data_IF_601893938829
#
_entry.id   IF_601893938829
#
_cell.length_a   1.000
_cell.length_b   1.000
_cell.length_c   1.000
_cell.angle_alpha   90.00
_cell.angle_beta   90.00
_cell.angle_gamma   90.00
#
_symmetry.space_group_name_H-M   'P 1'
#
loop_
_entity.id
_entity.type
_entity.pdbx_description
1 polymer ?
#
# COMPACT_ATOMS: atom_id res chain seq x y z
N UNK A 1 16.59 -26.16 10.80
CA UNK A 1 15.20 -26.63 10.61
C UNK A 1 14.68 -25.34 9.92
N UNK A 2 14.26 -25.09 8.39
CA UNK A 2 13.45 -23.77 7.90
C UNK A 2 13.62 -23.65 6.62
N UNK A 3 14.74 -23.99 6.09
CA UNK A 3 15.35 -23.95 4.76
C UNK A 3 14.29 -24.36 3.47
N UNK A 4 13.21 -24.78 3.76
CA UNK A 4 12.25 -25.18 2.44
C UNK A 4 11.73 -23.98 2.78
N UNK A 5 11.36 -22.75 3.55
CA UNK A 5 10.50 -22.02 3.88
C UNK A 5 10.95 -21.28 2.56
N UNK A 6 12.16 -20.76 2.77
CA UNK A 6 12.94 -19.82 1.83
C UNK A 6 13.03 -19.83 0.58
N UNK A 7 13.49 -21.49 0.12
CA UNK A 7 12.51 -22.46 -0.81
C UNK A 7 11.74 -21.69 -1.55
N UNK A 8 10.11 -21.80 -1.05
CA UNK A 8 8.94 -21.44 -0.86
C UNK A 8 9.07 -20.02 -1.54
N UNK A 9 9.46 -19.19 -0.34
CA UNK A 9 9.18 -17.74 -0.89
C UNK A 9 10.19 -17.34 -1.79
N UNK A 10 11.64 -17.77 -2.32
CA UNK A 10 12.54 -17.71 -3.55
C UNK A 10 11.22 -18.05 -4.67
N UNK A 11 10.23 -19.20 -5.02
CA UNK A 11 9.67 -20.00 -5.73
C UNK A 11 8.57 -18.44 -5.89
N UNK A 12 7.83 -18.14 -5.03
CA UNK A 12 6.84 -17.01 -5.05
C UNK A 12 7.59 -15.32 -5.94
N UNK A 13 8.84 -15.43 -5.19
CA UNK A 13 9.50 -14.03 -5.85
C UNK A 13 9.60 -14.11 -7.51
N UNK A 14 10.43 -15.51 -7.61
CA UNK A 14 10.15 -15.89 -9.21
C UNK A 14 8.96 -15.59 -10.13
N UNK A 15 7.46 -16.16 -9.22
CA UNK A 15 7.04 -16.45 -10.22
C UNK A 15 6.14 -14.77 -10.07
N UNK A 16 6.23 -14.16 -9.04
CA UNK A 16 6.11 -12.33 -8.87
C UNK A 16 6.90 -11.88 -10.18
N UNK A 17 8.56 -12.19 -10.15
CA UNK A 17 8.93 -11.26 -11.41
C UNK A 17 8.57 -11.84 -12.67
N UNK A 18 7.97 -13.35 -12.96
CA UNK A 18 7.58 -13.26 -14.08
C UNK A 18 5.96 -12.92 -14.80
N UNK A 19 5.37 -12.63 -13.66
CA UNK A 19 3.89 -11.67 -13.70
C UNK A 19 4.40 -10.85 -14.39
N UNK A 20 5.23 -9.99 -13.16
CA UNK A 20 5.74 -8.24 -13.45
C UNK A 20 5.97 -7.82 -15.02
N UNK A 21 7.40 -9.13 -14.96
CA UNK A 21 8.02 -8.65 -16.45
C UNK A 21 7.60 -8.94 -17.84
N UNK A 22 7.28 -10.56 -17.75
CA UNK A 22 6.68 -11.06 -18.78
C UNK A 22 4.94 -10.75 -19.17
N UNK A 23 4.20 -10.82 -17.76
CA UNK A 23 3.28 -10.75 -18.13
C UNK A 23 2.23 -9.26 -17.98
N UNK A 24 3.40 -8.37 -17.62
CA UNK A 24 3.68 -6.36 -17.53
C UNK A 24 2.34 -6.45 -16.83
N UNK A 25 2.13 -7.30 -15.91
CA UNK A 25 0.89 -7.02 -14.57
C UNK A 25 1.72 -6.36 -13.78
N UNK A 26 1.77 -4.75 -13.78
CA UNK A 26 1.79 -3.63 -12.52
C UNK A 26 3.02 -3.72 -12.94
N UNK A 27 4.38 -3.37 -13.65
CA UNK A 27 5.79 -3.62 -13.67
C UNK A 27 6.32 -3.25 -12.31
N UNK A 28 5.72 -1.59 -12.61
CA UNK A 28 6.23 -0.37 -11.63
C UNK A 28 6.21 -1.29 -10.06
N UNK A 29 5.05 -1.70 -9.29
CA UNK A 29 4.68 -2.22 -8.08
C UNK A 29 5.56 -3.82 -8.03
N UNK A 30 5.13 -4.73 -9.04
CA UNK A 30 5.35 -6.02 -8.96
C UNK A 30 6.66 -6.14 -9.09
N UNK A 31 7.23 -5.55 -9.69
CA UNK A 31 8.92 -6.24 -9.70
C UNK A 31 9.55 -5.54 -8.68
N UNK A 32 9.35 -4.32 -8.04
CA UNK A 32 10.07 -3.87 -6.82
C UNK A 32 10.08 -4.65 -5.58
N UNK A 33 8.30 -4.88 -5.37
CA UNK A 33 8.10 -6.11 -4.41
C UNK A 33 8.61 -7.24 -4.52
N UNK A 34 8.57 -8.19 -5.71
CA UNK A 34 8.86 -9.92 -6.42
C UNK A 34 10.42 -9.79 -5.53
N UNK A 35 11.17 -8.55 -5.83
CA UNK A 35 12.68 -7.91 -6.28
C UNK A 35 12.85 -7.64 -4.25
N UNK A 36 12.42 -7.13 -3.89
CA UNK A 36 12.14 -7.39 -2.75
C UNK A 36 12.28 -8.11 -1.12
N UNK A 37 11.13 -9.32 -1.81
CA UNK A 37 10.82 -10.87 -1.47
C UNK A 37 11.98 -11.13 -1.76
N UNK A 38 13.09 -11.28 -2.95
CA UNK A 38 13.60 -12.03 -3.13
C UNK A 38 14.99 -11.76 -2.33
N UNK A 39 15.91 -10.73 -2.12
CA UNK A 39 16.32 -10.33 -1.33
C UNK A 39 16.26 -10.54 0.14
N UNK A 40 15.35 -10.19 0.81
CA UNK A 40 14.78 -10.28 1.90
C UNK A 40 14.85 -12.09 2.14
N UNK A 41 14.85 -13.26 1.60
CA UNK A 41 14.62 -14.18 1.47
C UNK A 41 15.92 -15.25 0.87
N UNK A 42 17.04 -14.43 0.37
CA UNK A 42 18.39 -14.81 -0.08
C UNK A 42 19.17 -15.13 1.07
N UNK A 43 19.16 -16.92 1.38
CA UNK A 43 19.90 -17.30 2.09
C UNK A 43 21.81 -16.60 2.51
N UNK A 44 22.03 -17.04 3.92
CA UNK A 44 23.08 -15.73 3.38
C UNK A 44 23.68 -14.57 2.89
N UNK A 45 22.46 -13.46 2.68
CA UNK A 45 22.69 -12.80 2.46
C UNK A 45 23.18 -11.76 2.91
N UNK A 46 22.79 -11.68 4.72
CA UNK A 46 22.97 -10.63 5.29
C UNK A 46 22.30 -9.19 5.34
N UNK A 47 21.00 -9.24 4.34
CA UNK A 47 20.58 -7.70 3.80
C UNK A 47 19.31 -7.63 4.70
N UNK A 48 18.82 -8.84 5.59
CA UNK A 48 17.73 -8.91 6.49
C UNK A 48 17.81 -9.67 7.46
N UNK A 49 17.60 -9.57 8.85
CA UNK A 49 17.77 -10.09 10.34
C UNK A 49 16.72 -10.17 11.13
N UNK A 50 15.65 -11.16 10.74
CA UNK A 50 14.44 -11.22 11.49
C UNK A 50 14.71 -11.13 12.70
N UNK A 51 15.86 -11.35 13.39
CA UNK A 51 15.92 -11.92 15.25
C UNK A 51 16.12 -10.39 15.44
N UNK A 52 16.77 -9.32 14.58
CA UNK A 52 16.72 -8.23 15.31
C UNK A 52 15.90 -7.48 15.22
N UNK A 53 14.83 -7.78 14.53
CA UNK A 53 13.17 -7.14 14.92
C UNK A 53 12.47 -7.84 15.94
N UNK A 54 12.55 -8.94 16.14
CA UNK A 54 12.38 -9.56 16.90
C UNK A 54 12.22 -9.16 18.32
N UNK A 55 14.39 -9.28 18.30
CA UNK A 55 14.32 -7.70 20.16
C UNK A 55 13.79 -6.70 19.82
N UNK A 56 13.95 -5.93 18.54
CA UNK A 56 13.34 -4.32 18.60
C UNK A 56 11.92 -4.80 19.18
N UNK A 57 10.95 -5.46 18.90
CA UNK A 57 9.91 -6.04 19.64
C UNK A 57 9.36 -6.29 21.10
N UNK A 58 11.01 -7.09 21.25
CA UNK A 58 10.52 -7.35 22.84
C UNK A 58 11.06 -6.86 23.96
N UNK A 59 9.63 -6.02 24.66
CA UNK A 59 9.89 -5.27 25.85
C UNK A 59 11.34 -6.02 27.03
N UNK A 60 11.54 -7.51 27.21
CA UNK A 60 12.84 -7.59 27.58
C UNK A 60 14.78 -7.56 27.03
N UNK A 61 14.15 -7.03 25.88
CA UNK A 61 14.83 -7.15 25.15
C UNK A 61 16.13 -5.85 25.43
N UNK A 62 17.68 -5.33 25.50
CA UNK A 62 18.31 -4.57 25.70
C UNK A 62 18.07 -3.68 24.31
N UNK A 63 17.43 -4.08 23.32
CA UNK A 63 17.40 -3.78 22.02
C UNK A 63 15.99 -3.30 21.92
N UNK A 64 14.97 -2.85 22.85
CA UNK A 64 14.09 -2.53 22.56
C UNK A 64 13.50 -1.27 22.35
N UNK A 65 12.94 -0.98 21.13
CA UNK A 65 12.55 0.24 20.18
C UNK A 65 13.77 0.82 19.73
N UNK A 66 15.00 0.24 19.39
CA UNK A 66 16.28 0.96 19.45
C UNK A 66 16.62 0.75 18.27
N UNK A 67 16.37 2.24 17.65
CA UNK A 67 17.27 2.02 15.99
C UNK A 67 17.92 1.91 15.93
N UNK A 68 18.62 2.85 16.70
CA UNK A 68 20.32 2.99 16.49
C UNK A 68 20.87 1.10 16.86
N UNK A 69 20.57 0.45 17.49
CA UNK A 69 21.10 -1.09 16.74
C UNK A 69 20.73 -1.74 15.90
N UNK A 70 19.52 -1.48 15.26
CA UNK A 70 18.93 -1.79 13.82
C UNK A 70 20.37 -1.23 13.01
N UNK A 71 20.51 -0.24 13.14
CA UNK A 71 21.12 1.13 12.06
C UNK A 71 22.86 0.78 12.34
N UNK A 72 22.87 -0.09 13.68
CA UNK A 72 24.80 -0.20 13.92
C UNK A 72 24.91 -1.91 12.95
N UNK A 73 24.03 -2.94 13.50
CA UNK A 73 24.07 -4.16 13.17
C UNK A 73 23.14 -5.19 12.25
N UNK A 74 22.32 -4.15 11.41
CA UNK A 74 21.25 -4.33 10.39
C UNK A 74 21.97 -4.62 9.17
N UNK A 75 21.59 -5.25 8.03
CA UNK A 75 21.60 -5.18 6.86
C UNK A 75 20.85 -3.75 6.33
N UNK A 76 21.28 -3.69 4.83
CA UNK A 76 20.79 -2.83 3.93
C UNK A 76 19.11 -3.07 4.03
N UNK A 77 18.69 -3.80 4.07
CA UNK A 77 17.12 -4.01 3.87
C UNK A 77 16.91 -3.74 5.64
N UNK A 78 17.56 -3.89 6.07
CA UNK A 78 16.83 -3.58 8.10
C UNK A 78 16.62 -1.92 8.02
N UNK A 79 17.54 -1.13 7.54
CA UNK A 79 17.97 0.01 7.24
C UNK A 79 16.61 0.53 6.53
N UNK A 80 16.61 0.13 5.68
CA UNK A 80 14.94 0.86 4.63
C UNK A 80 13.84 0.22 5.40
N UNK A 81 14.12 -0.62 6.28
CA UNK A 81 12.50 -1.35 7.05
C UNK A 81 12.10 -0.10 7.79
N UNK A 82 13.44 0.53 8.76
CA UNK A 82 13.23 1.34 9.75
C UNK A 82 12.53 2.69 8.87
N UNK A 83 11.91 3.01 7.63
CA UNK A 83 11.09 4.05 7.02
C UNK A 83 9.86 3.63 6.75
N UNK A 84 9.81 2.04 6.95
CA UNK A 84 9.10 1.60 6.68
C UNK A 84 8.15 1.92 8.15
N UNK A 85 8.70 1.57 9.14
CA UNK A 85 8.38 1.65 10.80
C UNK A 85 8.11 2.76 11.23
N UNK A 86 8.95 3.92 10.55
CA UNK A 86 8.82 5.21 11.05
C UNK A 86 7.45 5.74 10.26
N UNK A 87 6.77 5.36 9.30
CA UNK A 87 5.74 5.55 8.27
C UNK A 87 6.56 6.40 7.37
N UNK A 88 7.75 7.09 7.29
CA UNK A 88 8.35 8.04 6.40
C UNK A 88 8.22 7.52 5.19
N UNK A 89 8.26 6.30 4.66
CA UNK A 89 8.08 6.08 3.18
C UNK A 89 6.41 6.29 2.71
N UNK A 90 5.53 5.95 3.58
CA UNK A 90 4.54 6.36 3.21
C UNK A 90 3.83 7.92 2.82
N UNK A 91 4.53 8.20 3.60
CA UNK A 91 4.13 10.20 2.81
C UNK A 91 4.73 10.30 1.77
N UNK A 92 6.50 10.01 1.94
CA UNK A 92 7.19 10.15 0.76
C UNK A 92 6.38 9.59 -0.49
N UNK A 93 6.01 8.04 -0.87
CA UNK A 93 5.36 7.97 -1.40
C UNK A 93 4.34 8.50 -1.71
N UNK A 94 2.99 9.06 -0.89
CA UNK A 94 2.10 10.08 -1.66
C UNK A 94 2.25 11.15 -2.42
N UNK A 95 3.29 11.60 -1.75
CA UNK A 95 3.58 13.16 -2.46
C UNK A 95 4.89 12.71 -3.82
N UNK A 96 5.25 11.41 -3.98
CA UNK A 96 5.54 11.35 -5.13
C UNK A 96 4.12 11.15 -6.10
N UNK A 97 3.34 10.28 -5.85
CA UNK A 97 2.15 9.62 -6.36
C UNK A 97 0.87 11.19 -6.82
N UNK A 98 0.98 11.91 -5.77
CA UNK A 98 0.36 13.42 -6.05
C UNK A 98 0.75 14.08 -7.32
N UNK A 99 2.69 14.21 -7.14
CA UNK A 99 3.34 14.56 -8.01
C UNK A 99 2.70 14.31 -9.42
N UNK A 100 2.67 13.13 -9.45
CA UNK A 100 2.40 12.68 -10.74
C UNK A 100 0.51 12.49 -11.21
N UNK A 101 0.36 12.73 -10.25
CA UNK A 101 -1.48 12.83 -10.58
C UNK A 101 -1.69 13.85 -11.41
N UNK A 102 -2.61 13.55 -12.42
CA UNK A 102 -3.39 14.39 -13.21
C UNK A 102 -4.94 14.60 -12.52
N UNK A 103 -5.15 15.57 -11.83
CA UNK A 103 -6.52 16.03 -11.40
C UNK A 103 -7.30 16.57 -12.66
N UNK A 104 -7.02 17.09 -13.43
CA UNK A 104 -7.79 17.30 -14.89
C UNK A 104 -8.92 16.76 -15.37
N UNK A 105 -9.30 15.40 -15.07
CA UNK A 105 -10.35 14.36 -15.14
C UNK A 105 -11.49 14.54 -14.26
N UNK A 106 -11.19 14.86 -13.10
CA UNK A 106 -11.88 14.96 -11.68
C UNK A 106 -12.58 16.22 -11.55
N UNK A 107 -11.33 17.46 -12.15
CA UNK A 107 -11.77 18.73 -12.16
C UNK A 107 -13.15 19.30 -13.03
N UNK A 108 -12.64 18.81 -13.51
CA UNK A 108 -13.95 18.54 -14.90
C UNK A 108 -14.64 17.82 -15.01
N UNK A 109 -15.09 16.89 -13.96
CA UNK A 109 -16.41 15.80 -13.44
C UNK A 109 -16.32 15.61 -12.27
N UNK A 110 -16.55 16.67 -11.31
CA UNK A 110 -16.54 16.74 -9.92
C UNK A 110 -17.34 15.11 -9.26
N UNK A 111 -18.53 14.76 -10.50
CA UNK A 111 -19.42 13.30 -9.95
C UNK A 111 -18.48 12.67 -10.15
N UNK A 112 -17.28 12.28 -10.51
CA UNK A 112 -16.19 10.58 -10.07
C UNK A 112 -16.05 10.89 -8.63
N UNK A 113 -16.31 11.96 -7.83
CA UNK A 113 -15.99 11.60 -6.76
C UNK A 113 -16.75 10.75 -5.77
N UNK A 114 -17.74 10.49 -6.47
CA UNK A 114 -18.75 9.38 -6.05
C UNK A 114 -18.17 7.79 -6.29
N UNK A 115 -16.67 7.98 -7.34
CA UNK A 115 -16.93 6.25 -7.65
C UNK A 115 -15.66 6.18 -6.58
N UNK A 116 -15.04 7.48 -5.69
CA UNK A 116 -14.42 7.35 -4.60
C UNK A 116 -14.65 6.78 -3.49
N UNK A 117 -15.92 7.22 -2.75
CA UNK A 117 -17.18 6.91 -2.22
C UNK A 117 -17.48 5.19 -2.29
N UNK A 118 -17.95 4.97 -3.52
CA UNK A 118 -17.95 3.57 -3.69
C UNK A 118 -16.86 3.07 -3.42
N UNK A 119 -15.63 2.99 -3.34
CA UNK A 119 -14.37 2.16 -3.23
C UNK A 119 -14.29 2.42 -1.59
N UNK A 120 -14.73 3.33 -0.91
CA UNK A 120 -14.56 3.39 0.10
C UNK A 120 -15.61 2.22 0.90
N UNK A 121 -17.12 1.80 0.78
CA UNK A 121 -17.62 0.47 0.55
C UNK A 121 -16.70 -0.79 0.83
N UNK A 122 -15.92 -1.01 0.11
CA UNK A 122 -14.88 -2.18 0.08
C UNK A 122 -14.41 -2.48 1.42
N UNK A 123 -13.77 -1.12 1.95
CA UNK A 123 -12.89 -1.02 3.29
C UNK A 123 -14.32 -1.65 4.37
N UNK A 124 -14.93 -0.81 4.85
CA UNK A 124 -15.91 -0.99 5.57
C UNK A 124 -16.65 -2.34 5.58
N UNK A 125 -16.92 -3.25 4.41
CA UNK A 125 -16.90 -5.00 4.06
C UNK A 125 -15.64 -5.55 4.74
N UNK A 126 -14.80 -4.71 4.30
CA UNK A 126 -13.18 -5.27 5.01
C UNK A 126 -13.36 -5.47 6.74
N UNK A 127 -13.19 -4.12 7.05
CA UNK A 127 -13.62 -4.51 8.36
C UNK A 127 -14.61 -4.88 9.38
N UNK A 128 -15.51 -4.86 8.57
CA UNK A 128 -16.74 -5.66 9.04
C UNK A 128 -16.47 -7.44 9.14
N UNK A 129 -15.90 -7.95 8.36
CA UNK A 129 -15.34 -9.33 8.08
C UNK A 129 -14.52 -9.51 8.81
N UNK A 130 -13.05 -8.84 9.20
CA UNK A 130 -12.31 -8.56 9.95
C UNK A 130 -12.95 -8.86 11.32
N UNK A 131 -13.79 -8.37 11.80
CA UNK A 131 -14.22 -7.92 13.11
C UNK A 131 -14.70 -9.47 13.27
N UNK A 132 -15.49 -9.98 12.71
CA UNK A 132 -16.38 -10.93 12.49
C UNK A 132 -15.27 -12.15 12.54
N UNK A 133 -13.90 -12.05 11.60
CA UNK A 133 -13.41 -12.92 12.04
C UNK A 133 -12.14 -13.66 13.44
N UNK A 134 -13.12 -12.24 14.36
CA UNK A 134 -12.27 -12.06 15.63
C UNK A 134 -10.85 -11.19 15.83
N UNK A 135 -10.47 -10.40 14.71
CA UNK A 135 -9.93 -9.33 15.00
C UNK A 135 -9.87 -8.48 15.98
N UNK A 136 -8.97 -7.54 16.97
CA UNK A 136 -9.81 -6.42 17.39
C UNK A 136 -9.73 -5.65 16.71
N UNK A 137 -10.50 -3.74 17.04
CA UNK A 137 -10.98 -2.98 16.26
C UNK A 137 -9.54 -2.52 15.92
N UNK A 138 -8.42 -2.54 16.36
CA UNK A 138 -7.46 -2.03 15.48
C UNK A 138 -7.05 -2.27 14.32
N UNK A 139 -6.58 -3.92 14.64
CA UNK A 139 -5.77 -4.73 13.90
C UNK A 139 -7.04 -4.79 12.34
N UNK A 140 -8.47 -5.20 12.95
CA UNK A 140 -9.46 -4.97 11.87
C UNK A 140 -8.77 -3.70 11.38
N UNK A 141 -9.13 -2.44 11.64
CA UNK A 141 -9.34 -1.27 10.84
C UNK A 141 -7.99 -1.07 10.10
N UNK A 142 -6.71 -1.86 10.79
CA UNK A 142 -5.59 -1.81 9.66
C UNK A 142 -5.55 -3.08 8.36
N UNK A 143 -6.36 -3.98 8.79
CA UNK A 143 -6.58 -5.08 8.15
C UNK A 143 -7.30 -4.30 6.63
N UNK A 144 -8.49 -3.57 7.60
CA UNK A 144 -9.80 -2.68 6.38
C UNK A 144 -9.26 -1.73 5.50
N UNK A 145 -8.08 -1.36 5.46
CA UNK A 145 -7.62 -0.61 4.74
C UNK A 145 -6.75 -0.75 3.04
N UNK A 146 -7.01 -2.02 3.21
CA UNK A 146 -6.47 -3.18 2.21
C UNK A 146 -7.57 -3.11 0.97
N UNK A 147 -8.97 -3.15 1.56
CA UNK A 147 -9.95 -3.01 0.50
C UNK A 147 -10.09 -1.84 -0.18
N UNK A 148 -9.09 -0.62 0.16
CA UNK A 148 -9.40 0.57 -0.74
C UNK A 148 -7.90 0.65 -1.72
N UNK A 149 -7.82 -0.44 -2.18
CA UNK A 149 -6.35 -0.78 -2.78
C UNK A 149 -5.33 0.39 -2.94
N UNK A 150 -5.05 0.80 -1.61
CA UNK A 150 -3.95 2.01 -1.19
C UNK A 150 -3.01 0.94 -0.47
N UNK A 151 -1.58 0.56 -0.85
CA UNK A 151 -0.22 0.45 -0.20
C UNK A 151 -0.03 0.96 0.79
N UNK A 152 0.01 1.90 0.64
CA UNK A 152 1.18 3.56 1.42
C UNK A 152 -0.04 3.70 2.74
N UNK A 153 -0.89 4.01 2.28
CA UNK A 153 -2.14 4.18 3.61
C UNK A 153 -2.25 3.15 4.80
N UNK A 154 -2.14 1.85 4.15
CA UNK A 154 -2.41 0.50 4.56
C UNK A 154 -1.45 0.57 5.89
N UNK A 155 -0.30 1.16 5.32
CA UNK A 155 1.26 0.52 6.26
C UNK A 155 1.18 2.16 6.88
N UNK A 156 0.83 3.11 6.56
CA UNK A 156 0.73 3.94 7.62
C UNK A 156 -0.40 4.06 8.68
N UNK A 157 -0.91 3.60 8.39
CA UNK A 157 -2.13 3.18 8.88
C UNK A 157 -2.34 2.10 10.10
N UNK A 158 -1.82 1.16 9.70
CA UNK A 158 -1.32 0.14 10.93
C UNK A 158 -0.25 0.65 11.98
N UNK A 159 0.84 1.21 11.22
CA UNK A 159 2.24 2.34 11.81
C UNK A 159 1.18 3.02 13.43
N UNK A 160 0.10 3.85 12.89
CA UNK A 160 -0.11 4.56 13.58
C UNK A 160 -1.51 4.08 14.75
N UNK A 161 -1.73 3.15 14.09
CA UNK A 161 -2.56 2.14 14.99
C UNK A 161 -1.37 1.34 16.27
N UNK A 162 -0.49 1.43 16.18
CA UNK A 162 0.11 0.54 16.70
C UNK A 162 0.28 -0.90 16.14
N UNK A 163 -0.48 -1.25 15.24
CA UNK A 163 0.03 -2.57 15.38
C UNK A 163 1.10 -2.86 14.05
N UNK A 164 2.14 -2.53 14.88
CA UNK A 164 3.17 -2.95 14.33
C UNK A 164 3.82 -4.75 13.91
N UNK A 165 2.89 -5.47 14.59
CA UNK A 165 3.17 -6.99 14.31
C UNK A 165 2.75 -7.65 12.82
N UNK A 166 1.53 -7.12 12.64
CA UNK A 166 1.11 -7.30 10.92
C UNK A 166 1.78 -6.71 10.27
N UNK A 167 2.16 -5.07 10.56
CA UNK A 167 3.00 -4.24 9.19
C UNK A 167 3.13 -4.80 8.03
N UNK A 168 4.19 -5.98 8.27
CA UNK A 168 4.79 -6.72 7.08
C UNK A 168 3.53 -7.59 6.09
N UNK A 169 2.74 -8.51 6.65
CA UNK A 169 1.47 -8.96 6.38
C UNK A 169 0.25 -8.07 5.67
N UNK A 170 0.30 -7.12 6.10
CA UNK A 170 -0.56 -6.22 5.76
C UNK A 170 0.07 -5.60 4.40
N UNK A 171 1.66 -4.97 4.92
CA UNK A 171 2.63 -4.88 3.21
C UNK A 171 2.27 -5.25 2.14
N UNK A 172 2.59 -6.68 2.45
CA UNK A 172 2.64 -7.76 1.32
C UNK A 172 0.95 -7.89 0.66
N UNK A 173 -0.04 -7.94 1.52
CA UNK A 173 -1.47 -7.98 0.91
C UNK A 173 -1.81 -7.01 -0.01
N UNK A 174 -1.14 -5.83 0.83
CA UNK A 174 -1.89 -4.45 0.03
C UNK A 174 -1.41 -4.04 -1.26
N UNK A 175 0.14 -4.69 -1.68
CA UNK A 175 0.51 -3.98 -2.66
C UNK A 175 0.94 -5.43 -4.14
N UNK A 176 0.08 -6.42 -3.26
CA UNK A 176 0.29 -7.42 -4.17
C UNK A 176 -1.39 -7.37 -4.62
N UNK A 177 -2.45 -7.37 -3.37
CA UNK A 177 -3.71 -6.96 -4.21
C UNK A 177 -3.69 -5.95 -4.93
N UNK A 178 -3.11 -4.72 -4.76
CA UNK A 178 -2.91 -3.48 -5.99
C UNK A 178 -2.35 -4.13 -7.22
N UNK A 179 -1.54 -4.80 -7.45
CA UNK A 179 -0.60 -5.48 -8.52
C UNK A 179 -1.88 -6.48 -9.14
N UNK A 180 -2.85 -7.37 -8.28
CA UNK A 180 -3.79 -7.99 -9.04
C UNK A 180 -4.98 -7.28 -9.53
N UNK A 181 -5.19 -6.22 -8.84
CA UNK A 181 -6.36 -5.40 -9.62
C UNK A 181 -6.57 -5.26 -11.01
N UNK A 182 -5.51 -4.92 -12.17
CA UNK A 182 -5.80 -5.24 -13.07
C UNK A 182 -6.09 -6.43 -13.77
N UNK A 183 -5.95 -7.35 -13.35
CA UNK A 183 -6.70 -8.77 -13.36
C UNK A 183 -7.95 -9.02 -12.93
N UNK A 184 -8.25 -8.76 -11.86
CA UNK A 184 -9.69 -9.21 -10.80
C UNK A 184 -10.71 -7.92 -11.48
N UNK A 185 -10.49 -7.09 -11.56
CA UNK A 185 -10.87 -5.83 -12.17
C UNK A 185 -12.05 -6.22 -13.71
N UNK A 186 -11.13 -6.55 -14.42
CA UNK A 186 -11.65 -6.40 -15.89
C UNK A 186 -13.19 -7.86 -16.23
N UNK A 187 -12.66 -9.01 -15.34
CA UNK A 187 -14.11 -9.89 -15.57
C UNK A 187 -14.98 -9.34 -14.66
N UNK A 188 -14.86 -8.86 -13.52
CA UNK A 188 -15.90 -8.23 -12.88
C UNK A 188 -16.93 -6.80 -13.73
N UNK A 189 -15.91 -5.92 -14.12
CA UNK A 189 -16.68 -5.25 -14.92
C UNK A 189 -18.02 -6.06 -16.43
N UNK A 190 -16.66 -6.60 -17.00
CA UNK A 190 -17.42 -7.55 -17.95
C UNK A 190 -18.71 -8.00 -17.30
N UNK A 191 -19.20 -8.38 -16.41
CA UNK A 191 -20.16 -9.12 -15.85
C UNK A 191 -21.37 -8.43 -15.00
N UNK A 192 -20.75 -7.04 -14.81
CA UNK A 192 -21.74 -5.88 -14.42
C UNK A 192 -22.47 -4.74 -15.36
N UNK A 193 -22.09 -4.82 -16.21
CA UNK A 193 -21.94 -4.25 -17.60
C UNK A 193 -22.03 -4.52 -18.85
N UNK A 194 -23.22 -3.98 -20.23
CA UNK A 194 -23.22 -4.32 -21.24
C UNK A 194 -22.09 -4.17 -22.28
N UNK A 195 -22.58 -4.50 -23.45
CA UNK A 195 -21.03 -4.48 -24.26
C UNK A 195 -21.25 -3.34 -24.68
N UNK A 196 -22.57 -2.49 -25.07
CA UNK A 196 -22.82 -0.92 -25.65
C UNK A 196 -22.47 -0.14 -24.33
N UNK A 197 -22.30 -0.10 -23.42
CA UNK A 197 -22.13 0.61 -22.04
C UNK A 197 -20.58 0.28 -21.80
N UNK A 198 -20.14 -0.20 -22.27
CA UNK A 198 -18.43 -0.33 -22.57
C UNK A 198 -18.11 0.05 -23.71
N UNK A 199 -18.67 0.22 -24.50
CA UNK A 199 -18.22 1.17 -26.18
C UNK A 199 -18.19 3.11 -25.62
N UNK A 200 -19.17 3.05 -24.67
CA UNK A 200 -19.09 4.42 -24.44
C UNK A 200 -17.99 5.04 -24.32
N UNK A 201 -17.38 6.14 -24.91
CA UNK A 201 -15.80 7.07 -24.51
C UNK A 201 -16.03 7.79 -23.29
N UNK A 202 -14.97 7.85 -22.66
CA UNK A 202 -15.03 8.89 -21.10
C UNK A 202 -14.19 10.18 -22.09
N UNK A 203 -15.07 11.19 -22.25
CA UNK A 203 -14.10 12.67 -22.89
C UNK A 203 -14.14 13.62 -21.75
N UNK A 204 -13.28 14.19 -21.37
CA UNK A 204 -12.70 15.38 -20.55
C UNK A 204 -13.90 16.14 -20.67
N UNK A 205 -15.30 16.36 -20.18
CA UNK A 205 -16.46 17.29 -20.20
C UNK A 205 -16.23 19.17 -20.58
N UNK A 206 -15.16 19.29 -20.01
CA UNK A 206 -14.34 20.52 -20.30
C UNK A 206 -12.85 20.88 -19.73
N UNK A 207 -12.15 22.11 -20.90
CA UNK A 207 -10.85 22.40 -20.49
C UNK A 207 -10.68 22.74 -19.25
N UNK A 208 -9.81 22.43 -18.08
CA UNK A 208 -9.18 22.42 -17.17
C UNK A 208 -8.02 23.42 -17.58
N UNK A 209 -7.37 24.72 -16.36
CA UNK A 209 -6.67 25.52 -16.19
C UNK A 209 -5.70 25.65 -15.63
N UNK A 210 -4.44 25.49 -16.16
CA UNK A 210 -3.21 25.62 -15.51
C UNK A 210 -3.36 25.74 -13.62
N UNK A 211 -3.87 26.79 -13.53
CA UNK A 211 -4.49 27.66 -12.50
C UNK A 211 -5.35 26.60 -11.66
N UNK A 212 -6.34 26.12 -11.74
CA UNK A 212 -6.96 25.13 -11.47
C UNK A 212 -6.25 23.95 -11.09
N UNK A 213 -5.97 23.44 -12.05
CA UNK A 213 -4.43 21.77 -11.80
C UNK A 213 -3.63 22.43 -10.32
N UNK A 214 -3.45 23.71 -9.97
CA UNK A 214 -2.30 24.65 -9.24
C UNK A 214 -3.45 24.26 -7.69
N UNK A 215 -4.13 24.62 -7.84
CA UNK A 215 -4.98 25.53 -6.70
C UNK A 215 -5.77 24.13 -6.41
N UNK A 216 -6.44 23.59 -7.02
CA UNK A 216 -7.69 22.49 -6.59
C UNK A 216 -6.68 21.34 -5.65
N UNK A 217 -5.33 20.75 -5.51
CA UNK A 217 -4.97 19.74 -4.68
C UNK A 217 -4.20 20.70 -3.42
N UNK A 218 -3.98 22.00 -3.44
CA UNK A 218 -3.82 22.73 -2.24
C UNK A 218 -5.01 23.22 -1.45
N UNK A 219 -5.73 23.61 -2.27
CA UNK A 219 -7.20 23.60 -1.22
C UNK A 219 -7.69 22.46 -0.74
N UNK A 220 -7.62 21.31 -1.70
CA UNK A 220 -8.15 20.14 -1.17
C UNK A 220 -7.43 19.52 0.49
N UNK A 221 -6.10 19.57 -0.25
CA UNK A 221 -5.27 19.54 1.03
C UNK A 221 -5.56 20.45 2.54
N UNK A 222 -5.64 21.39 2.45
CA UNK A 222 -5.97 22.91 3.11
C UNK A 222 -7.38 22.39 4.21
N UNK A 223 -8.64 21.87 3.46
CA UNK A 223 -9.58 21.38 4.12
C UNK A 223 -9.41 20.20 4.64
N UNK A 224 -9.39 19.46 4.33
CA UNK A 224 -8.85 17.63 4.63
C UNK A 224 -8.18 17.88 5.50
N UNK A 225 -6.65 18.69 6.21
CA UNK A 225 -6.55 19.08 6.93
C UNK A 225 -6.96 19.68 8.36
N UNK A 226 -7.76 20.78 7.66
CA UNK A 226 -8.72 21.02 8.76
C UNK A 226 -10.15 20.83 9.55
N UNK A 227 -10.49 19.40 9.01
CA UNK A 227 -11.18 18.76 9.20
C UNK A 227 -10.49 17.56 9.80
N UNK A 228 -9.43 16.86 9.25
CA UNK A 228 -9.13 15.83 10.26
C UNK A 228 -7.38 15.71 9.89
N UNK A 229 -6.69 16.63 10.94
CA UNK A 229 -5.71 17.21 11.06
C UNK A 229 -4.65 15.85 11.46
N UNK A 230 -4.76 14.75 11.38
CA UNK A 230 -4.29 13.28 11.58
C UNK A 230 -3.76 12.94 10.15
N UNK A 231 -4.53 13.23 9.12
CA UNK A 231 -4.71 12.80 7.40
C UNK A 231 -3.28 13.40 6.72
N UNK A 232 -2.67 14.71 7.57
CA UNK A 232 -2.04 15.80 7.04
C UNK A 232 -0.87 15.14 6.54
N UNK A 233 -0.15 13.75 7.04
CA UNK A 233 0.78 13.32 6.00
C UNK A 233 0.69 12.40 4.96
N UNK A 234 -1.12 12.14 5.01
CA UNK A 234 -1.39 11.30 3.45
C UNK A 234 -1.97 12.30 2.01
N UNK A 235 -1.89 13.60 2.71
CA UNK A 235 -2.91 14.46 1.99
C UNK A 235 -1.83 15.44 1.06
#
# INVERSE_FOLDING_TARGET
>A
EGGWKYAVMLAVACVLLYLGIVKKFEPLLLVGIAFGCLLSNLPLGGLYHQELWDNFMNPSSEFFHSYGAIMREGGLLDIFYIGVKTSLYPCLIFMGVGAMTDFGPLIANPKSFLLGAAAQFGIYAAYFLAIFMGFNDKAAAAISIIGGADGPTSIFLAGKLGQTEYLGPIAVAAYSYMALVPIIQPPIMKLLTTEEERKIKMEQLRPVSKLEKILFPIIVTVVVCLILPTTAPLV
#
